data_IF_598092164619
#
_entry.id   IF_598092164619
#
_cell.length_a   1.000
_cell.length_b   1.000
_cell.length_c   1.000
_cell.angle_alpha   90.00
_cell.angle_beta   90.00
_cell.angle_gamma   90.00
#
_symmetry.space_group_name_H-M   'P 1'
#
loop_
_entity.id
_entity.type
_entity.pdbx_description
1 polymer ?
#
# COMPACT_ATOMS: atom_id res chain seq x y z
N UNK A 1 -40.75 -6.68 16.76
CA UNK A 1 -39.32 -7.47 17.08
C UNK A 1 -38.82 -8.19 16.27
N UNK A 2 -39.56 -9.47 15.62
CA UNK A 2 -39.01 -10.00 14.76
C UNK A 2 -38.28 -10.01 13.19
N UNK A 3 -39.01 -8.87 12.38
CA UNK A 3 -38.52 -8.14 11.65
C UNK A 3 -37.16 -7.10 11.76
N UNK A 4 -37.21 -6.49 13.10
CA UNK A 4 -35.57 -6.10 13.46
C UNK A 4 -34.59 -7.27 12.95
N UNK A 5 -34.81 -8.37 14.14
CA UNK A 5 -33.72 -9.06 14.04
C UNK A 5 -33.46 -9.58 12.46
N UNK A 6 -34.34 -10.21 11.69
CA UNK A 6 -33.82 -10.51 10.48
C UNK A 6 -33.63 -9.66 9.64
N UNK A 7 -33.40 -8.77 9.79
CA UNK A 7 -32.54 -7.19 9.24
C UNK A 7 -31.36 -6.95 9.27
N UNK A 8 -31.24 -6.93 10.68
CA UNK A 8 -30.07 -7.45 11.65
C UNK A 8 -29.26 -8.12 11.20
N UNK A 9 -29.41 -9.42 11.50
CA UNK A 9 -28.84 -10.45 10.92
C UNK A 9 -28.43 -10.31 9.38
N UNK A 10 -29.49 -9.81 8.70
CA UNK A 10 -28.75 -9.83 7.18
C UNK A 10 -27.68 -8.40 6.82
N UNK A 11 -27.92 -7.35 7.48
CA UNK A 11 -26.85 -6.60 7.54
C UNK A 11 -25.66 -7.29 8.20
N UNK A 12 -25.23 -8.04 9.06
CA UNK A 12 -24.06 -8.95 9.48
C UNK A 12 -23.60 -9.76 8.58
N UNK A 13 -24.31 -10.05 7.79
CA UNK A 13 -23.79 -11.47 6.34
C UNK A 13 -23.14 -10.56 5.30
N UNK A 14 -23.49 -9.13 5.55
CA UNK A 14 -22.89 -8.06 4.60
C UNK A 14 -21.71 -7.83 4.37
N UNK A 15 -21.03 -8.07 5.76
CA UNK A 15 -19.71 -7.23 6.57
C UNK A 15 -18.70 -8.19 5.86
N UNK A 16 -17.75 -8.01 4.52
CA UNK A 16 -16.56 -8.74 3.95
C UNK A 16 -15.43 -8.84 5.26
N UNK A 17 -15.09 -9.85 5.37
CA UNK A 17 -13.85 -9.33 6.48
C UNK A 17 -12.84 -9.46 5.78
N UNK A 18 -12.35 -8.30 6.16
CA UNK A 18 -10.66 -7.20 5.75
C UNK A 18 -9.69 -7.91 6.19
N UNK A 19 -9.17 -9.20 4.74
CA UNK A 19 -7.55 -9.57 4.90
C UNK A 19 -6.75 -8.54 5.11
N UNK A 20 -6.72 -7.87 6.36
CA UNK A 20 -5.37 -6.76 5.95
C UNK A 20 -3.67 -7.07 6.18
N UNK A 21 -3.56 -8.25 6.97
CA UNK A 21 -2.21 -9.22 7.23
C UNK A 21 -2.10 -9.71 5.92
N UNK A 22 -0.82 -9.51 4.89
CA UNK A 22 -0.69 -10.41 4.25
C UNK A 22 0.63 -11.47 4.74
N UNK A 23 0.93 -13.04 3.71
CA UNK A 23 2.15 -13.98 4.99
C UNK A 23 3.25 -13.09 4.59
N UNK A 24 3.97 -11.77 3.93
CA UNK A 24 5.12 -11.33 4.05
C UNK A 24 6.00 -10.97 5.58
N UNK A 25 6.85 -11.33 5.66
CA UNK A 25 7.38 -11.12 7.26
C UNK A 25 8.95 -10.50 6.89
N UNK A 26 8.81 -9.47 6.36
CA UNK A 26 10.13 -8.26 6.36
C UNK A 26 10.62 -8.35 7.14
N UNK A 27 11.55 -7.42 7.32
CA UNK A 27 12.28 -6.53 8.40
C UNK A 27 12.61 -5.14 8.59
N UNK A 28 12.62 -4.30 8.98
CA UNK A 28 13.11 -2.67 9.05
C UNK A 28 15.05 -2.81 7.98
N UNK A 29 15.30 -3.61 8.46
CA UNK A 29 16.78 -3.62 7.71
C UNK A 29 16.41 -4.06 6.01
N UNK A 30 15.70 -4.77 6.20
CA UNK A 30 15.38 -5.80 4.58
C UNK A 30 14.71 -3.96 3.98
N UNK A 31 14.42 -3.12 4.83
CA UNK A 31 13.39 -2.17 3.45
C UNK A 31 14.61 -0.63 3.35
N UNK A 32 15.37 -0.60 4.08
CA UNK A 32 16.45 0.14 3.92
C UNK A 32 17.76 0.07 2.41
N UNK A 33 17.56 0.68 1.77
CA UNK A 33 18.48 0.69 0.63
C UNK A 33 17.66 1.70 -0.64
N UNK A 34 17.90 1.32 -1.79
CA UNK A 34 17.73 2.25 -2.81
C UNK A 34 16.84 1.26 -3.50
N UNK A 35 15.64 1.92 -4.02
CA UNK A 35 14.57 1.54 -4.50
C UNK A 35 14.19 1.65 -6.27
N UNK A 36 14.03 0.89 -7.11
CA UNK A 36 13.26 1.41 -8.40
C UNK A 36 12.00 1.00 -8.35
N UNK A 37 11.13 1.85 -8.55
CA UNK A 37 9.28 1.81 -8.62
C UNK A 37 8.82 2.05 -10.17
N UNK A 38 8.87 0.82 -10.35
CA UNK A 38 8.46 0.69 -11.69
C UNK A 38 6.82 1.57 -11.92
N UNK A 39 6.39 2.65 -12.79
CA UNK A 39 5.15 3.56 -12.18
C UNK A 39 4.68 3.04 -13.80
N UNK A 40 3.35 2.68 -13.95
CA UNK A 40 2.31 2.95 -14.74
C UNK A 40 1.94 4.16 -15.35
N UNK A 41 0.83 4.35 -16.00
CA UNK A 41 0.09 5.36 -16.65
C UNK A 41 -0.42 6.00 -15.67
N UNK A 42 0.31 7.14 -15.28
CA UNK A 42 -0.14 8.65 -14.56
C UNK A 42 -1.57 9.25 -15.01
N UNK A 43 -1.81 9.71 -13.95
CA UNK A 43 -3.17 10.93 -14.35
C UNK A 43 -4.34 9.43 -13.77
N UNK A 44 -4.85 9.05 -13.37
CA UNK A 44 -5.89 7.71 -13.05
C UNK A 44 -6.53 8.49 -11.81
N UNK A 45 -7.28 8.87 -11.15
CA UNK A 45 -8.07 8.84 -9.79
C UNK A 45 -8.22 7.35 -8.91
N UNK A 46 -9.00 7.79 -7.86
CA UNK A 46 -8.75 6.91 -7.26
C UNK A 46 -10.00 5.52 -7.14
N UNK A 47 -9.98 5.72 -8.53
CA UNK A 47 -11.18 3.98 -9.04
C UNK A 47 -9.99 3.51 -10.07
N UNK A 48 -8.83 3.77 -10.64
CA UNK A 48 -7.84 2.78 -10.98
C UNK A 48 -7.74 1.50 -10.44
N UNK A 49 -7.63 -0.02 -11.43
CA UNK A 49 -7.79 -0.94 -10.84
C UNK A 49 -6.30 -1.84 -11.17
N UNK A 50 -5.25 -1.14 -9.99
CA UNK A 50 -4.10 -1.70 -9.97
C UNK A 50 -3.90 -3.15 -10.53
N UNK A 51 -4.82 -3.98 -10.35
CA UNK A 51 -4.59 -5.35 -10.93
C UNK A 51 -4.49 -5.54 -12.11
N UNK A 52 -4.91 -4.61 -12.56
CA UNK A 52 -5.42 -4.72 -14.60
C UNK A 52 -4.15 -3.48 -15.26
N UNK A 53 -3.64 -2.87 -14.40
CA UNK A 53 -2.73 -2.25 -14.75
C UNK A 53 -0.86 -2.18 -15.29
N UNK A 54 -0.58 -1.86 -16.62
CA UNK A 54 1.09 -2.60 -16.83
C UNK A 54 1.87 -1.71 -16.45
N UNK A 55 2.91 -2.51 -16.41
CA UNK A 55 4.35 -1.71 -15.43
C UNK A 55 4.92 -1.41 -16.62
N UNK A 56 5.73 -0.08 -15.98
CA UNK A 56 7.25 0.63 -16.96
C UNK A 56 7.19 1.37 -17.42
N UNK A 57 5.85 2.45 -17.37
CA UNK A 57 5.53 3.74 -18.14
C UNK A 57 6.94 4.96 -17.93
N UNK A 58 7.18 4.91 -16.30
CA UNK A 58 8.15 5.48 -16.07
C UNK A 58 9.00 4.86 -14.51
N UNK A 59 10.07 5.14 -14.01
CA UNK A 59 10.84 4.70 -13.11
C UNK A 59 11.49 5.53 -12.49
N UNK A 60 10.90 5.30 -11.45
CA UNK A 60 11.43 6.44 -9.99
C UNK A 60 12.25 5.43 -8.97
N UNK A 61 13.37 6.75 -8.91
CA UNK A 61 14.63 5.82 -7.55
C UNK A 61 14.44 6.61 -6.44
N UNK A 62 14.50 5.96 -5.25
CA UNK A 62 14.36 6.33 -4.25
C UNK A 62 15.32 5.82 -3.41
N UNK A 63 15.97 6.63 -2.12
CA UNK A 63 16.64 5.99 -1.14
C UNK A 63 16.36 5.98 0.24
N UNK A 64 15.98 5.23 1.08
CA UNK A 64 15.36 5.03 1.91
C UNK A 64 16.83 4.57 3.11
N UNK A 65 16.72 5.61 3.91
CA UNK A 65 17.95 5.71 5.17
C UNK A 65 17.09 5.70 6.50
N UNK A 66 18.29 5.61 7.60
CA UNK A 66 17.85 5.07 8.70
C UNK A 66 16.77 6.28 9.51
N UNK A 67 16.04 5.69 10.64
CA UNK A 67 15.18 6.67 11.61
C UNK A 67 14.23 6.40 10.40
N UNK A 68 13.96 7.24 9.20
CA UNK A 68 12.29 7.83 8.45
C UNK A 68 12.79 8.38 7.44
N UNK A 69 13.71 8.73 6.51
CA UNK A 69 14.15 9.55 5.80
C UNK A 69 14.04 8.88 4.01
N UNK A 70 13.47 9.38 2.80
CA UNK A 70 13.70 9.21 1.90
C UNK A 70 14.03 10.04 1.28
N UNK A 71 14.85 9.61 0.37
CA UNK A 71 15.40 11.04 -1.03
C UNK A 71 15.42 10.47 -2.05
N UNK A 72 14.91 10.96 -2.90
CA UNK A 72 14.87 10.92 -4.09
C UNK A 72 16.06 10.96 -4.86
N UNK A 73 16.33 10.88 -6.41
CA UNK A 73 17.68 10.92 -7.34
C UNK A 73 17.96 12.24 -7.73
N UNK A 74 17.28 13.34 -7.51
CA UNK A 74 17.60 15.00 -7.94
C UNK A 74 17.72 15.71 -6.00
N UNK A 75 17.65 14.87 -4.94
CA UNK A 75 17.93 15.48 -3.70
C UNK A 75 16.65 16.18 -2.88
N UNK A 76 15.38 15.90 -3.62
CA UNK A 76 14.45 15.93 -2.45
C UNK A 76 14.30 15.26 -1.53
N UNK A 77 14.23 15.44 -0.74
CA UNK A 77 13.98 14.68 1.15
C UNK A 77 12.23 14.68 1.42
N UNK A 78 11.63 13.96 1.90
CA UNK A 78 10.76 13.08 2.39
C UNK A 78 10.54 12.29 3.49
N UNK A 79 9.65 11.23 4.08
CA UNK A 79 9.53 10.57 5.05
C UNK A 79 8.68 9.33 4.60
N UNK A 80 9.41 8.40 5.35
CA UNK A 80 8.42 7.19 4.94
C UNK A 80 8.48 6.19 6.47
N UNK A 81 7.62 5.71 6.57
CA UNK A 81 6.94 5.13 7.88
C UNK A 81 7.28 3.78 7.85
N UNK A 82 7.84 2.92 8.86
CA UNK A 82 7.91 1.00 8.64
C UNK A 82 6.44 1.00 9.43
N UNK A 83 5.42 0.92 9.33
CA UNK A 83 4.68 0.69 10.11
C UNK A 83 4.07 -0.85 10.22
N UNK A 84 4.01 -1.79 10.94
CA UNK A 84 3.59 -2.88 10.56
C UNK A 84 3.49 -3.50 9.90
N UNK A 85 3.82 -4.30 9.45
CA UNK A 85 3.83 -5.23 8.43
C UNK A 85 2.56 -5.46 7.40
N UNK A 86 2.52 -5.12 5.88
CA UNK A 86 3.57 -5.70 5.20
C UNK A 86 4.18 -4.86 4.37
N UNK A 87 4.35 -3.83 4.34
CA UNK A 87 4.90 -2.81 3.33
C UNK A 87 5.13 -1.29 3.69
N UNK A 88 5.85 -0.37 2.77
CA UNK A 88 5.82 1.06 3.20
C UNK A 88 5.33 1.64 2.21
#
# INVERSE_FOLDING_TARGET
MKLSVALLCLLLFLIEGSWGDTPANCTYEDLLGTWVLQVSKGGHDKSVNCSAEGTGESTWIVTLEKLCVAKDNVGNLGFFHPYLQPGF
#
